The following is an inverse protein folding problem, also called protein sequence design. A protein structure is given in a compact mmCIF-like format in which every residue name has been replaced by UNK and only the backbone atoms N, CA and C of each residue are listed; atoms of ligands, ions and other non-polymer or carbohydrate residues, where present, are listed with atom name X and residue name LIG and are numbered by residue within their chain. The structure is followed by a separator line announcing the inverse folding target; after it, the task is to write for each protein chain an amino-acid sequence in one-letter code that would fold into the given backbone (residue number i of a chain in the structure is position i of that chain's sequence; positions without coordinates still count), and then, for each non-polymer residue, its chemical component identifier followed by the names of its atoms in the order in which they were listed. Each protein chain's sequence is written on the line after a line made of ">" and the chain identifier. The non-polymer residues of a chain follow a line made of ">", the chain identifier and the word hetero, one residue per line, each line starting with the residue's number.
data_IF_451359432781
#
_entry.id   IF_451359432781
#
_cell.length_a   1.000
_cell.length_b   1.000
_cell.length_c   1.000
_cell.angle_alpha   90.00
_cell.angle_beta   90.00
_cell.angle_gamma   90.00
#
_symmetry.space_group_name_H-M   'P 1'
#
loop_
_entity.id
_entity.type
_entity.pdbx_description
1 polymer ?
#
# COMPACT_ATOMS: atom_id res chain seq x y z
N UNK A 1 -24.61 7.40 10.52
CA UNK A 1 -22.99 7.42 11.87
C UNK A 1 -22.81 5.73 11.57
N UNK A 2 -21.59 5.86 10.30
CA UNK A 2 -21.34 4.45 9.89
C UNK A 2 -20.54 4.67 11.29
N UNK A 3 -19.94 3.47 11.75
CA UNK A 3 -18.78 3.61 13.02
C UNK A 3 -17.69 3.52 12.37
N UNK A 4 -16.28 4.39 12.07
CA UNK A 4 -15.08 3.80 12.00
C UNK A 4 -14.60 3.20 13.17
N UNK A 5 -13.30 1.84 13.65
CA UNK A 5 -12.59 2.17 14.39
C UNK A 5 -11.19 2.88 14.45
N UNK A 6 -10.93 3.82 15.02
CA UNK A 6 -9.68 3.96 15.08
C UNK A 6 -9.04 3.81 16.47
N UNK A 7 -7.27 2.77 15.61
CA UNK A 7 -6.33 2.02 16.47
C UNK A 7 -5.39 3.14 16.67
N UNK A 8 -4.87 3.27 17.61
CA UNK A 8 -3.83 3.92 18.33
C UNK A 8 -2.81 2.81 19.02
N UNK A 9 -2.02 2.52 18.67
CA UNK A 9 -0.86 0.91 19.31
C UNK A 9 0.35 0.99 18.41
N UNK A 10 1.35 0.20 19.16
CA UNK A 10 2.73 0.00 18.66
C UNK A 10 2.97 -1.00 17.41
N UNK A 11 2.23 -1.64 17.68
CA UNK A 11 1.42 -2.93 16.02
C UNK A 11 0.56 -2.72 16.25
N UNK A 12 -0.20 -3.38 15.06
CA UNK A 12 -1.54 -3.92 14.60
C UNK A 12 -1.44 -4.95 13.52
N UNK A 13 -2.65 -6.14 14.23
CA UNK A 13 -2.54 -6.95 12.83
C UNK A 13 -4.45 -7.15 12.17
N UNK A 14 -4.23 -6.97 11.27
CA UNK A 14 -5.55 -6.31 10.62
C UNK A 14 -6.13 -8.27 9.84
N UNK A 15 -7.00 -9.11 9.79
CA UNK A 15 -6.79 -10.00 9.44
C UNK A 15 -8.18 -9.79 8.39
N UNK A 16 -9.34 -9.27 8.70
CA UNK A 16 -10.19 -8.75 7.57
C UNK A 16 -11.14 -7.95 8.41
N UNK A 17 -10.98 -6.86 7.59
CA UNK A 17 -11.80 -5.42 7.97
C UNK A 17 -12.17 -4.12 6.84
N UNK A 18 -12.81 -3.29 7.11
CA UNK A 18 -13.32 -2.51 6.44
C UNK A 18 -13.70 -1.12 7.39
N UNK A 19 -13.43 -0.12 7.07
CA UNK A 19 -13.50 1.59 7.86
C UNK A 19 -12.85 1.24 8.72
N UNK A 20 -11.86 0.87 9.00
CA UNK A 20 -10.53 1.28 10.04
C UNK A 20 -9.68 2.01 9.58
N UNK A 21 -9.51 3.18 10.36
CA UNK A 21 -7.90 4.02 10.84
C UNK A 21 -7.13 3.83 11.60
N UNK A 22 -6.16 3.45 11.87
CA UNK A 22 -4.64 3.11 12.23
C UNK A 22 -3.63 3.95 12.17
N UNK A 23 -3.29 4.54 13.55
CA UNK A 23 -2.02 5.08 13.37
C UNK A 23 -1.38 4.01 14.40
N UNK A 24 -0.48 3.64 13.80
CA UNK A 24 0.96 2.54 14.31
C UNK A 24 2.08 2.82 14.03
N UNK A 25 3.57 2.01 14.84
CA UNK A 25 4.98 2.16 14.05
C UNK A 25 4.70 0.77 13.03
N UNK A 26 4.06 -0.17 13.34
CA UNK A 26 4.09 -1.68 12.31
C UNK A 26 2.55 -1.91 12.16
N UNK A 27 2.25 -2.28 11.18
CA UNK A 27 1.10 -3.02 10.96
C UNK A 27 1.43 -4.33 9.64
N UNK A 28 0.53 -4.78 10.19
CA UNK A 28 0.30 -6.03 9.17
C UNK A 28 -1.49 -6.13 8.56
N UNK A 29 -1.45 -6.07 7.25
CA UNK A 29 -2.89 -6.69 6.72
C UNK A 29 -2.71 -7.45 6.02
N UNK A 30 -3.89 -8.24 6.16
CA UNK A 30 -4.24 -9.68 5.77
C UNK A 30 -5.10 -9.54 4.54
N UNK A 31 -6.21 -9.46 4.82
CA UNK A 31 -7.48 -9.34 3.87
C UNK A 31 -8.26 -8.17 3.92
N UNK A 32 -8.01 -7.01 3.24
CA UNK A 32 -9.01 -5.93 3.84
C UNK A 32 -9.34 -4.84 2.81
N UNK A 33 -10.70 -4.19 3.02
CA UNK A 33 -11.26 -2.47 2.10
C UNK A 33 -11.44 -1.79 2.40
N UNK A 34 -11.07 -0.63 2.51
CA UNK A 34 -11.94 0.66 3.48
C UNK A 34 -10.72 0.87 3.91
N UNK A 35 -9.49 0.45 4.01
CA UNK A 35 -8.41 0.90 5.48
C UNK A 35 -7.76 2.38 5.36
N UNK A 36 -7.92 2.92 6.06
CA UNK A 36 -6.64 4.19 6.11
C UNK A 36 -5.31 4.11 7.33
N UNK A 37 -4.16 4.06 6.98
CA UNK A 37 -3.23 3.73 7.46
C UNK A 37 -2.03 4.67 7.29
N UNK A 38 -1.86 5.00 8.95
CA UNK A 38 -0.24 6.04 9.53
C UNK A 38 0.75 5.43 9.78
N UNK A 39 1.76 4.36 9.09
CA UNK A 39 2.22 3.94 10.16
C UNK A 39 4.18 4.34 9.89
N UNK A 40 5.18 3.39 10.26
CA UNK A 40 6.27 3.89 9.96
C UNK A 40 6.81 2.06 8.98
N UNK A 41 6.17 1.19 9.31
CA UNK A 41 6.05 -0.08 8.13
C UNK A 41 5.22 -0.44 8.22
N UNK A 42 5.03 -0.83 6.82
CA UNK A 42 3.75 -1.70 6.67
C UNK A 42 3.90 -2.63 5.51
N UNK A 43 2.96 -3.99 6.08
CA UNK A 43 2.84 -5.55 5.29
C UNK A 43 1.52 -5.45 4.83
N UNK A 44 1.17 -6.06 3.46
CA UNK A 44 0.11 -5.91 2.68
C UNK A 44 -0.07 -6.87 1.97
N UNK A 45 -0.61 -8.27 2.73
CA UNK A 45 -0.51 -9.33 2.16
C UNK A 45 -1.67 -9.61 0.35
N UNK A 46 -2.77 -8.98 0.73
CA UNK A 46 -4.27 -8.93 0.01
C UNK A 46 -5.06 -7.87 0.03
N UNK A 47 -5.10 -6.91 -0.45
CA UNK A 47 -6.35 -6.07 -0.41
C UNK A 47 -6.74 -5.47 -1.37
N UNK A 48 -8.30 -4.52 -1.19
CA UNK A 48 -8.84 -3.42 -2.13
C UNK A 48 -9.56 -2.26 -1.58
N UNK A 49 -8.57 -1.21 -1.68
CA UNK A 49 -9.24 -0.24 -2.16
C UNK A 49 -8.86 0.60 -0.34
N UNK A 50 -7.03 0.22 -0.20
CA UNK A 50 -6.41 0.62 0.63
C UNK A 50 -5.95 2.04 0.47
N UNK A 51 -5.54 3.16 1.59
CA UNK A 51 -4.58 4.30 1.64
C UNK A 51 -3.89 3.85 2.61
N UNK A 52 -2.53 3.99 2.16
CA UNK A 52 -0.93 4.06 3.22
C UNK A 52 -0.48 5.20 2.73
N UNK A 53 -0.31 5.53 3.89
CA UNK A 53 1.06 6.58 4.13
C UNK A 53 2.17 6.61 5.59
N UNK A 54 3.05 6.07 4.58
CA UNK A 54 4.72 4.93 5.54
C UNK A 54 5.85 5.05 5.16
N UNK A 55 6.74 4.93 6.12
CA UNK A 55 7.54 4.97 5.42
C UNK A 55 8.28 4.08 4.47
N UNK A 56 7.59 2.43 4.93
CA UNK A 56 8.05 1.55 4.30
C UNK A 56 6.96 0.97 4.17
N UNK A 57 6.32 0.32 2.46
CA UNK A 57 5.85 -0.56 2.25
C UNK A 57 6.08 -1.76 1.51
N UNK A 58 5.58 -3.12 1.97
CA UNK A 58 5.36 -4.10 1.05
C UNK A 58 4.42 -4.68 1.06
N UNK A 59 4.19 -4.98 -0.74
CA UNK A 59 2.58 -5.36 -1.03
C UNK A 59 3.23 -6.40 -1.87
N UNK A 60 2.19 -7.89 -1.12
CA UNK A 60 2.55 -8.75 -1.75
C UNK A 60 1.27 -8.86 -3.03
N UNK A 61 -0.24 -8.65 -2.83
CA UNK A 61 -1.16 -9.04 -4.04
C UNK A 61 -1.79 -7.75 -3.60
N UNK A 62 -2.36 -6.88 -4.77
CA UNK A 62 -3.30 -6.29 -4.10
C UNK A 62 -3.89 -5.29 -5.90
N UNK A 63 -5.48 -5.08 -5.64
CA UNK A 63 -5.72 -4.02 -6.35
C UNK A 63 -6.68 -3.04 -5.42
N UNK A 64 -6.44 -1.46 -6.04
CA UNK A 64 -7.30 -0.34 -5.35
C UNK A 64 -6.84 0.04 -4.16
N UNK A 65 -4.97 0.34 -4.21
CA UNK A 65 -4.31 1.07 -3.30
C UNK A 65 -3.68 2.15 -3.63
N UNK A 66 -3.78 3.33 -2.77
CA UNK A 66 -3.17 4.30 -2.90
C UNK A 66 -1.79 4.50 -2.03
N UNK A 67 -0.96 4.71 -2.28
CA UNK A 67 0.76 4.54 -1.26
C UNK A 67 0.85 5.92 -1.42
N UNK A 68 1.61 6.70 -0.50
CA UNK A 68 2.67 7.35 -0.24
C UNK A 68 3.49 6.78 0.49
N UNK A 69 4.71 6.83 0.36
CA UNK A 69 6.15 6.52 1.12
C UNK A 69 7.17 6.36 0.70
N UNK A 70 8.10 6.46 1.50
CA UNK A 70 9.93 6.25 0.70
C UNK A 70 10.33 5.52 -0.22
N UNK A 71 9.81 4.24 0.61
CA UNK A 71 9.96 2.97 -0.03
C UNK A 71 9.06 1.99 -0.11
N UNK A 72 9.10 1.71 -1.69
CA UNK A 72 7.70 0.52 -1.71
C UNK A 72 8.28 -0.45 -2.43
N UNK A 73 7.97 -1.84 -2.09
CA UNK A 73 8.27 -3.24 -2.95
C UNK A 73 6.76 -3.58 -3.10
N UNK A 74 6.51 -4.00 -4.38
CA UNK A 74 4.98 -4.52 -4.96
C UNK A 74 5.49 -5.59 -5.22
N UNK A 75 4.75 -7.11 -5.48
CA UNK A 75 5.43 -8.22 -5.80
C UNK A 75 4.10 -8.64 -6.97
N UNK A 76 2.60 -8.00 -6.87
CA UNK A 76 2.17 -8.79 -7.19
C UNK A 76 0.76 -7.86 -7.90
N UNK A 77 0.31 -7.09 -8.76
CA UNK A 77 -1.08 -5.65 -8.38
C UNK A 77 -1.32 -5.75 -9.47
N UNK A 78 -2.54 -4.78 -9.24
CA UNK A 78 -3.64 -4.11 -10.38
C UNK A 78 -4.39 -3.29 -10.16
N UNK A 79 -4.39 -2.26 -10.59
CA UNK A 79 -4.87 -0.39 -10.06
C UNK A 79 -4.42 -0.24 -8.86
N UNK A 80 -3.36 0.19 -8.73
CA UNK A 80 -2.28 0.99 -7.69
C UNK A 80 -2.03 2.15 -8.34
N UNK A 81 -2.02 3.04 -7.15
CA UNK A 81 -1.16 4.28 -7.85
C UNK A 81 -0.25 4.49 -6.42
N UNK A 82 1.26 5.20 -6.68
CA UNK A 82 2.00 4.75 -5.95
C UNK A 82 2.91 6.22 -6.09
N UNK A 83 3.12 7.38 -5.22
CA UNK A 83 3.76 8.01 -4.84
C UNK A 83 5.27 8.27 -3.69
N UNK A 84 6.28 7.34 -4.44
CA UNK A 84 7.18 7.11 -3.59
C UNK A 84 9.06 7.81 -3.83
N UNK A 85 9.77 7.66 -3.22
CA UNK A 85 10.73 7.95 -3.68
C UNK A 85 11.72 7.06 -4.03
N UNK A 86 11.34 5.63 -4.32
CA UNK A 86 12.32 4.04 -4.30
C UNK A 86 10.87 3.02 -4.48
N UNK A 87 10.68 2.55 -5.71
CA UNK A 87 10.11 1.77 -6.23
C UNK A 87 10.59 0.23 -6.69
N UNK A 88 9.96 -0.78 -6.28
CA UNK A 88 10.54 -1.83 -6.61
C UNK A 88 9.18 -2.75 -7.16
N UNK A 89 8.74 -3.05 -8.60
CA UNK A 89 7.72 -3.93 -8.92
C UNK A 89 8.11 -5.13 -10.22
N UNK A 90 7.50 -6.16 -9.14
CA UNK A 90 7.71 -7.48 -9.58
C UNK A 90 6.85 -7.99 -10.79
N UNK A 91 5.77 -7.74 -10.94
CA UNK A 91 4.60 -8.01 -11.63
C UNK A 91 3.28 -7.34 -11.26
N UNK A 92 2.97 -6.63 -12.59
CA UNK A 92 2.20 -5.24 -12.36
C UNK A 92 1.13 -5.54 -13.56
N UNK A 93 -0.40 -5.04 -13.41
CA UNK A 93 -1.05 -4.91 -14.00
C UNK A 93 -1.72 -3.45 -13.93
N UNK A 94 -1.72 -2.39 -15.00
CA UNK A 94 -2.62 -1.32 -14.59
C UNK A 94 -2.21 -0.01 -12.99
N UNK A 95 -0.84 0.52 -13.18
CA UNK A 95 -0.18 1.01 -12.46
C UNK A 95 -0.19 2.48 -12.71
N UNK A 96 -0.02 3.19 -12.12
CA UNK A 96 0.23 4.66 -11.72
C UNK A 96 1.39 5.01 -10.66
N UNK A 97 2.79 5.36 -10.94
CA UNK A 97 4.01 5.86 -10.11
C UNK A 97 4.65 6.76 -10.35
N UNK A 98 4.63 7.78 -9.06
CA UNK A 98 5.54 9.09 -9.20
C UNK A 98 6.65 8.50 -8.36
N UNK A 99 7.54 8.51 -8.49
CA UNK A 99 8.84 8.23 -8.08
C UNK A 99 10.34 8.98 -8.54
N UNK A 100 11.47 8.98 -7.42
CA UNK A 100 12.74 8.79 -8.24
C UNK A 100 13.18 8.19 -8.87
N UNK A 101 13.01 6.77 -8.23
CA UNK A 101 13.69 5.67 -8.46
C UNK A 101 12.51 4.88 -8.99
N UNK A 102 12.95 3.82 -10.05
CA UNK A 102 11.96 2.12 -10.15
C UNK A 102 12.54 1.45 -11.10
N UNK A 103 12.90 0.43 -10.36
CA UNK A 103 12.30 -1.54 -11.22
C UNK A 103 11.16 -2.17 -11.45
N UNK A 104 11.34 -2.50 -12.43
CA UNK A 104 10.07 -2.98 -12.85
C UNK A 104 10.63 -4.57 -13.78
N UNK A 105 10.45 -5.49 -13.29
CA UNK A 105 10.43 -7.07 -14.05
C UNK A 105 9.32 -7.26 -14.91
N UNK A 106 8.43 -7.06 -14.50
CA UNK A 106 6.86 -7.53 -15.65
C UNK A 106 5.82 -6.91 -15.26
N UNK A 107 4.99 -6.22 -16.25
CA UNK A 107 3.88 -5.45 -16.57
C UNK A 107 3.75 -5.37 -17.68
N UNK A 108 1.99 -4.83 -17.87
CA UNK A 108 1.48 -4.38 -18.83
C UNK A 108 0.21 -2.74 -18.05
N UNK A 109 0.71 -2.11 -18.90
CA UNK A 109 -0.44 -0.78 -18.82
C UNK A 109 0.54 -0.26 -17.27
N UNK A 110 1.19 0.48 -17.03
CA UNK A 110 2.23 1.03 -16.30
C UNK A 110 2.33 1.87 -16.69
N UNK A 111 2.08 3.68 -16.18
CA UNK A 111 2.78 4.66 -16.13
C UNK A 111 3.14 4.90 -15.07
N UNK A 112 4.46 5.41 -15.31
CA UNK A 112 5.88 6.17 -14.29
C UNK A 112 6.15 7.61 -14.85
N UNK A 113 6.34 8.40 -13.51
CA UNK A 113 6.82 9.65 -13.75
C UNK A 113 7.91 9.64 -13.11
N UNK A 114 8.65 10.03 -13.76
CA UNK A 114 10.20 10.11 -12.99
C UNK A 114 10.63 11.72 -12.95
N UNK A 115 10.51 12.38 -11.40
CA UNK A 115 11.24 13.59 -11.54
C UNK A 115 12.80 13.81 -10.83
#
# INVERSE_FOLDING_TARGET
>A
MSGGIEVVTYFTYIAKSGGIEVVTYFTYIAMSGGIEVVTYFTYIAKSGGIEVVTYFTYIAKSGGIEVVTYFTYIAKSGGIEVVTYFTYIAMSGGIEVVTYFTYIAKSGGIEVVTS
#
